data_IF_357818574026
#
_entry.id   IF_357818574026
#
_cell.length_a   1.000
_cell.length_b   1.000
_cell.length_c   1.000
_cell.angle_alpha   90.00
_cell.angle_beta   90.00
_cell.angle_gamma   90.00
#
_symmetry.space_group_name_H-M   'P 1'
#
loop_
_entity.id
_entity.type
_entity.pdbx_description
1 polymer ?
#
# COMPACT_ATOMS: atom_id res chain seq x y z
N UNK A 1 17.38 39.76 45.62
CA UNK A 1 16.46 39.33 44.05
C UNK A 1 17.54 38.55 43.42
N UNK A 2 17.53 37.38 43.64
CA UNK A 2 19.03 36.35 43.24
C UNK A 2 18.81 35.11 43.08
N UNK A 3 17.89 35.04 44.08
CA UNK A 3 17.54 33.06 44.42
C UNK A 3 16.28 32.41 42.92
N UNK A 4 15.75 33.30 42.77
CA UNK A 4 14.80 32.97 41.52
C UNK A 4 15.14 32.62 40.42
N UNK A 5 16.32 33.22 39.62
CA UNK A 5 16.65 32.57 37.90
C UNK A 5 17.43 31.05 38.14
N UNK A 6 17.69 30.99 39.57
CA UNK A 6 18.54 29.40 39.62
C UNK A 6 18.00 27.96 38.99
N UNK A 7 16.47 28.65 39.78
CA UNK A 7 15.31 27.52 39.57
C UNK A 7 14.60 26.96 38.21
N UNK A 8 14.30 28.03 37.83
CA UNK A 8 13.85 27.79 36.23
C UNK A 8 14.42 26.98 35.19
N UNK A 9 15.82 27.57 35.48
CA UNK A 9 16.99 27.31 34.37
C UNK A 9 17.29 25.51 34.26
N UNK A 10 16.61 25.05 35.73
CA UNK A 10 17.23 23.52 36.08
C UNK A 10 15.77 22.99 35.53
N UNK A 11 14.50 24.02 35.85
CA UNK A 11 13.60 22.89 35.10
C UNK A 11 13.00 23.13 33.48
N UNK A 12 13.84 24.13 33.04
CA UNK A 12 13.50 24.10 31.20
C UNK A 12 14.55 23.12 30.58
N UNK A 13 15.70 22.87 31.26
CA UNK A 13 16.42 21.60 30.42
C UNK A 13 15.88 20.15 30.54
N UNK A 14 14.55 20.05 31.50
CA UNK A 14 14.51 18.76 31.48
C UNK A 14 13.11 18.43 30.69
N UNK A 15 12.60 19.38 30.62
CA UNK A 15 11.75 19.61 29.20
C UNK A 15 12.11 19.39 27.49
N UNK A 16 13.07 19.87 27.18
CA UNK A 16 13.86 19.41 26.18
C UNK A 16 14.15 17.99 26.05
N UNK A 17 13.90 16.77 26.78
CA UNK A 17 15.16 16.11 26.69
C UNK A 17 13.70 15.30 26.32
N UNK A 18 12.33 14.93 26.47
CA UNK A 18 11.49 14.49 26.33
C UNK A 18 10.96 14.25 24.92
N UNK A 19 11.18 15.39 23.77
CA UNK A 19 9.96 15.92 21.95
C UNK A 19 10.66 15.06 21.47
N UNK A 20 11.56 13.90 21.85
CA UNK A 20 12.06 13.05 20.74
C UNK A 20 11.76 11.64 20.36
N UNK A 21 10.74 11.10 21.08
CA UNK A 21 10.09 9.56 20.85
C UNK A 21 8.78 9.72 20.46
N UNK A 22 9.09 10.48 18.89
CA UNK A 22 8.40 10.10 17.68
C UNK A 22 8.45 9.21 17.13
N UNK A 23 7.30 7.69 17.27
CA UNK A 23 7.16 6.59 16.52
C UNK A 23 7.13 7.37 15.08
N UNK A 24 8.35 7.07 13.89
CA UNK A 24 7.78 7.25 12.61
C UNK A 24 7.26 6.26 12.11
N UNK A 25 6.08 6.50 11.67
CA UNK A 25 4.99 5.54 11.10
C UNK A 25 5.19 5.40 9.71
N UNK A 26 6.37 4.50 9.58
CA UNK A 26 6.68 4.63 8.26
C UNK A 26 5.87 3.58 7.41
N UNK A 27 5.27 4.32 6.93
CA UNK A 27 4.06 3.56 5.58
C UNK A 27 4.51 2.47 4.87
N UNK A 28 4.87 1.57 5.39
CA UNK A 28 4.94 0.72 4.68
C UNK A 28 3.96 0.12 2.91
N UNK A 29 5.07 1.00 2.02
CA UNK A 29 4.48 0.99 0.60
C UNK A 29 4.15 -0.39 0.16
N UNK A 30 3.58 -0.62 -0.51
CA UNK A 30 3.05 -2.39 -0.44
C UNK A 30 4.43 -2.72 -1.63
N UNK A 31 4.56 -4.03 -0.92
CA UNK A 31 5.85 -4.15 -1.73
C UNK A 31 5.47 -5.76 -2.89
N UNK A 32 5.45 -4.94 -3.72
CA UNK A 32 5.31 -5.77 -4.67
C UNK A 32 6.25 -6.68 -5.25
N UNK A 33 5.59 -8.12 -5.66
CA UNK A 33 6.42 -9.22 -5.94
C UNK A 33 6.96 -9.41 -6.94
N UNK A 34 8.24 -9.63 -7.25
CA UNK A 34 9.42 -10.18 -8.52
C UNK A 34 8.32 -11.51 -8.85
N UNK A 35 9.15 -11.99 -10.25
CA UNK A 35 8.23 -13.25 -11.41
C UNK A 35 8.36 -14.28 -10.53
N UNK A 36 9.44 -14.31 -9.77
CA UNK A 36 8.92 -16.07 -9.40
C UNK A 36 8.35 -15.83 -7.81
N UNK A 37 8.40 -15.09 -7.07
CA UNK A 37 7.46 -15.30 -5.88
C UNK A 37 5.91 -15.16 -6.61
N UNK A 38 5.55 -14.13 -7.69
CA UNK A 38 4.47 -14.47 -8.25
C UNK A 38 3.88 -15.70 -8.72
N UNK A 39 4.67 -16.28 -9.34
CA UNK A 39 4.80 -17.79 -9.92
C UNK A 39 4.32 -18.57 -8.99
N UNK A 40 5.15 -18.48 -7.49
CA UNK A 40 5.17 -19.27 -6.50
C UNK A 40 3.58 -19.40 -6.33
N UNK A 41 3.32 -18.32 -5.47
CA UNK A 41 1.92 -17.29 -5.40
C UNK A 41 0.45 -18.20 -6.24
N UNK A 42 0.59 -18.14 -7.74
CA UNK A 42 -0.55 -18.75 -8.16
C UNK A 42 -0.27 -20.29 -8.02
N UNK A 43 0.79 -20.94 -8.13
CA UNK A 43 1.38 -22.06 -7.56
C UNK A 43 0.76 -22.49 -6.76
N UNK A 44 0.97 -22.09 -5.90
CA UNK A 44 0.15 -22.17 -4.02
C UNK A 44 -1.40 -21.91 -3.69
N UNK A 45 -1.83 -21.45 -5.32
CA UNK A 45 -3.29 -20.97 -5.07
C UNK A 45 -3.42 -19.99 -3.92
N UNK A 46 -2.37 -19.26 -3.94
CA UNK A 46 -2.54 -18.02 -2.68
C UNK A 46 -2.70 -16.59 -3.97
N UNK A 47 -2.90 -16.95 -5.12
CA UNK A 47 -3.35 -15.81 -6.08
C UNK A 47 -3.75 -16.45 -7.30
N UNK A 48 -4.93 -15.88 -7.93
CA UNK A 48 -5.31 -16.86 -9.04
C UNK A 48 -4.33 -15.97 -10.23
N UNK A 49 -4.45 -16.62 -11.11
CA UNK A 49 -3.32 -16.15 -12.93
C UNK A 49 -3.72 -14.64 -13.44
N UNK A 50 -3.29 -13.96 -13.71
CA UNK A 50 -3.43 -12.94 -14.45
C UNK A 50 -4.76 -12.65 -15.21
N UNK A 51 -4.94 -13.50 -15.88
CA UNK A 51 -6.24 -13.77 -16.49
C UNK A 51 -7.52 -13.92 -16.36
N UNK A 52 -7.58 -14.70 -15.10
CA UNK A 52 -8.92 -14.69 -13.95
C UNK A 52 -8.93 -13.51 -13.54
N UNK A 53 -7.70 -12.58 -13.01
CA UNK A 53 -8.07 -11.57 -12.63
C UNK A 53 -8.18 -10.25 -13.75
N UNK A 54 -7.51 -10.24 -14.88
CA UNK A 54 -8.00 -8.98 -15.66
C UNK A 54 -9.54 -9.20 -16.21
N UNK A 55 -10.13 -10.92 -16.50
CA UNK A 55 -10.97 -10.93 -16.29
C UNK A 55 -12.32 -10.17 -15.52
N UNK A 56 -12.07 -10.84 -14.15
CA UNK A 56 -12.76 -9.94 -12.94
C UNK A 56 -12.96 -8.25 -13.10
N UNK A 57 -11.52 -7.60 -13.72
CA UNK A 57 -11.15 -6.45 -13.50
C UNK A 57 -12.09 -5.80 -15.09
N UNK A 58 -11.91 -6.42 -15.86
CA UNK A 58 -13.14 -6.00 -17.15
C UNK A 58 -14.29 -6.38 -16.59
N UNK A 59 -14.98 -6.92 -15.87
CA UNK A 59 -16.30 -6.96 -15.36
C UNK A 59 -17.16 -5.25 -14.65
N UNK A 60 -15.77 -4.94 -13.90
CA UNK A 60 -15.89 -3.93 -13.27
C UNK A 60 -15.69 -2.43 -13.94
N UNK A 61 -14.30 -2.27 -14.41
CA UNK A 61 -13.87 -1.26 -15.54
C UNK A 61 -13.63 -1.81 -16.99
N UNK A 62 -14.63 -1.21 -17.66
CA UNK A 62 -14.38 -1.12 -19.20
C UNK A 62 -12.35 -0.75 -19.56
N UNK A 63 -11.83 -1.41 -20.41
CA UNK A 63 -10.41 -0.65 -20.85
C UNK A 63 -9.17 -2.00 -21.36
N UNK A 64 -8.38 -1.55 -21.30
CA UNK A 64 -7.24 -2.25 -21.43
C UNK A 64 -6.01 -2.16 -20.44
N UNK A 65 -5.98 -3.52 -19.54
CA UNK A 65 -4.79 -3.71 -18.38
C UNK A 65 -3.40 -3.61 -18.67
N UNK A 66 -3.05 -2.00 -18.91
CA UNK A 66 -2.02 -2.22 -19.05
C UNK A 66 -0.88 -2.16 -18.06
N UNK A 67 -0.86 -1.83 -16.38
CA UNK A 67 0.31 -2.25 -15.88
C UNK A 67 -0.69 -3.57 -14.86
N UNK A 68 0.05 -4.36 -14.65
CA UNK A 68 -0.62 -5.47 -13.20
C UNK A 68 0.60 -5.42 -12.76
N UNK A 69 0.21 -5.48 -11.12
CA UNK A 69 1.33 -5.94 -9.99
C UNK A 69 0.81 -6.86 -9.05
N UNK A 70 1.59 -7.32 -8.33
CA UNK A 70 0.46 -8.68 -7.30
C UNK A 70 1.46 -8.09 -5.79
N UNK A 71 0.90 -7.75 -5.18
CA UNK A 71 2.18 -6.64 -4.18
C UNK A 71 1.58 -7.13 -2.38
N UNK A 72 2.10 -7.23 -1.65
CA UNK A 72 2.17 -7.96 -0.34
C UNK A 72 1.74 -6.92 0.45
N UNK A 73 0.82 -5.91 1.15
CA UNK A 73 0.14 -5.51 1.93
C UNK A 73 -0.80 -5.62 3.06
N UNK A 74 -0.24 -5.45 4.26
CA UNK A 74 -0.66 -6.46 5.65
C UNK A 74 -0.71 -7.60 5.22
N UNK A 75 0.31 -8.37 4.61
CA UNK A 75 0.19 -10.27 5.18
C UNK A 75 -0.77 -10.91 4.25
N UNK A 76 -0.99 -9.65 3.21
CA UNK A 76 -2.35 -10.14 2.19
C UNK A 76 -1.87 -9.90 0.57
N UNK A 77 -2.03 -10.64 -0.35
CA UNK A 77 -1.53 -10.40 -1.46
C UNK A 77 -2.57 -9.94 -2.50
N UNK A 78 -2.43 -8.81 -2.96
CA UNK A 78 -3.29 -7.57 -3.65
C UNK A 78 -3.06 -7.42 -5.25
N UNK A 79 -3.25 -7.59 -6.40
CA UNK A 79 -3.33 -6.84 -7.77
C UNK A 79 -3.72 -5.47 -7.74
N UNK A 80 -2.45 -4.67 -8.16
CA UNK A 80 -2.85 -3.33 -8.34
C UNK A 80 -2.42 -3.27 -10.10
N UNK A 81 -3.56 -2.77 -10.83
CA UNK A 81 -3.92 -2.85 -11.98
C UNK A 81 -3.92 -1.43 -12.12
N UNK A 82 -3.56 -1.15 -13.01
CA UNK A 82 -3.93 0.14 -14.30
C UNK A 82 -4.38 -0.27 -15.54
N UNK A 83 -5.83 0.55 -15.63
CA UNK A 83 -6.39 0.56 -16.95
C UNK A 83 -6.77 1.93 -17.46
N UNK A 84 -6.26 1.43 -19.13
CA UNK A 84 -6.95 2.81 -19.85
C UNK A 84 -8.19 2.60 -20.29
N UNK A 85 -8.99 3.45 -20.19
CA UNK A 85 -9.89 3.55 -20.90
C UNK A 85 -10.35 4.03 -22.50
N UNK A 86 -11.07 3.63 -23.19
CA UNK A 86 -11.15 4.01 -24.60
C UNK A 86 -11.24 5.62 -24.95
N UNK A 87 -11.45 6.19 -23.74
CA UNK A 87 -11.93 7.54 -23.71
C UNK A 87 -10.17 8.09 -23.40
N UNK A 88 -9.09 7.29 -22.98
CA UNK A 88 -7.95 7.98 -22.55
C UNK A 88 -7.47 8.38 -20.77
N UNK A 89 -8.81 7.90 -20.06
CA UNK A 89 -8.90 7.92 -18.94
C UNK A 89 -8.32 6.82 -17.69
N UNK A 90 -7.50 7.20 -16.80
CA UNK A 90 -6.49 5.56 -16.64
C UNK A 90 -7.69 5.52 -14.86
N UNK A 91 -7.62 4.34 -14.31
CA UNK A 91 -8.32 3.62 -13.31
C UNK A 91 -7.13 2.90 -12.84
N UNK A 92 -6.88 3.00 -11.58
CA UNK A 92 -6.09 2.05 -10.53
C UNK A 92 -7.33 1.51 -10.14
N UNK A 93 -7.41 0.15 -9.91
CA UNK A 93 -8.10 -0.92 -9.78
C UNK A 93 -7.48 -1.83 -8.42
N UNK A 94 -7.99 -2.06 -7.27
CA UNK A 94 -7.13 -3.29 -6.70
C UNK A 94 -7.72 -4.26 -6.36
N UNK A 95 -7.53 -5.41 -6.06
CA UNK A 95 -8.17 -6.81 -5.98
C UNK A 95 -7.74 -7.66 -5.25
N UNK A 96 -8.26 -8.34 -4.54
CA UNK A 96 -7.59 -9.32 -3.52
C UNK A 96 -7.35 -10.95 -4.42
N UNK A 97 -5.89 -10.94 -4.56
CA UNK A 97 -5.54 -11.92 -5.32
C UNK A 97 -6.31 -13.07 -4.80
N UNK A 98 -6.31 -13.84 -4.12
CA UNK A 98 -7.45 -15.18 -4.05
C UNK A 98 -8.41 -15.28 -4.50
N UNK A 99 -9.25 -14.32 -4.43
CA UNK A 99 -11.01 -14.28 -4.67
C UNK A 99 -10.54 -13.47 -6.19
N UNK A 100 -10.20 -12.53 -6.37
CA UNK A 100 -10.52 -11.43 -7.33
C UNK A 100 -11.24 -10.81 -6.75
N UNK A 101 -11.82 -10.35 -5.70
CA UNK A 101 -13.02 -9.34 -5.11
C UNK A 101 -12.42 -7.84 -5.36
N UNK A 102 -12.61 -6.96 -5.93
CA UNK A 102 -12.17 -5.45 -5.94
C UNK A 102 -12.43 -5.46 -4.34
N UNK A 103 -11.37 -4.53 -4.32
CA UNK A 103 -10.71 -3.48 -3.20
C UNK A 103 -11.02 -2.29 -3.01
N UNK A 104 -10.13 -2.09 -4.30
CA UNK A 104 -10.62 -0.51 -4.31
C UNK A 104 -10.67 -0.20 -5.65
N UNK A 105 -11.38 1.19 -5.93
CA UNK A 105 -11.43 1.89 -7.49
C UNK A 105 -11.02 3.53 -7.30
N UNK A 106 -9.67 3.69 -8.00
CA UNK A 106 -9.40 4.81 -8.26
C UNK A 106 -9.09 5.62 -9.36
N UNK A 107 -10.47 6.81 -9.54
CA UNK A 107 -9.75 7.16 -10.67
C UNK A 107 -9.42 8.28 -11.08
#
# INVERSE_FOLDING_TARGET
MQKLINKYALWALAIIAISFLVPSSHAIAAQCLGAEEIRVAISQGRAKSLVAITQAANAVVSGDVIKANLCSAGGRLNYELVILSRQGNVTRLVLDAKSGKVLSVNQ
#
